data_IF_669612043820
#
_entry.id   IF_669612043820
#
_cell.length_a   1.000
_cell.length_b   1.000
_cell.length_c   1.000
_cell.angle_alpha   90.00
_cell.angle_beta   90.00
_cell.angle_gamma   90.00
#
_symmetry.space_group_name_H-M   'P 1'
#
loop_
_entity.id
_entity.type
_entity.pdbx_description
1 polymer ?
#
# COMPACT_ATOMS: atom_id res chain seq x y z
N UNK A 1 -71.20 -6.08 21.16
CA UNK A 1 -71.13 -7.48 20.71
C UNK A 1 -70.70 -7.81 19.90
N UNK A 2 -69.43 -8.51 19.18
CA UNK A 2 -68.92 -9.08 18.45
C UNK A 2 -68.19 -8.54 16.80
N UNK A 3 -67.26 -8.05 16.73
CA UNK A 3 -66.30 -9.27 16.08
C UNK A 3 -66.77 -9.13 14.64
N UNK A 4 -65.74 -8.86 13.41
CA UNK A 4 -64.49 -8.63 13.40
C UNK A 4 -64.34 -7.97 12.05
N UNK A 5 -63.23 -6.91 11.68
CA UNK A 5 -62.46 -6.76 10.49
C UNK A 5 -61.72 -7.08 10.83
N UNK A 6 -61.27 -7.75 10.04
CA UNK A 6 -59.57 -8.45 9.76
C UNK A 6 -59.26 -8.44 8.46
N UNK A 7 -59.21 -7.51 7.35
CA UNK A 7 -58.16 -7.66 6.23
C UNK A 7 -56.74 -6.80 7.04
N UNK A 8 -56.02 -7.64 7.31
CA UNK A 8 -54.81 -7.20 7.53
C UNK A 8 -53.48 -7.30 6.45
N UNK A 9 -54.03 -6.08 5.49
CA UNK A 9 -53.09 -5.68 4.13
C UNK A 9 -51.64 -5.39 5.18
N UNK A 10 -50.45 -6.89 5.30
CA UNK A 10 -49.48 -6.68 5.53
C UNK A 10 -48.67 -5.66 4.31
N UNK A 11 -48.82 -4.45 4.38
CA UNK A 11 -47.81 -3.50 3.95
C UNK A 11 -46.89 -2.89 5.16
N UNK A 12 -46.30 -3.06 5.72
CA UNK A 12 -45.84 -2.21 6.62
C UNK A 12 -44.33 -2.57 6.48
N UNK A 13 -43.39 -1.34 5.96
CA UNK A 13 -42.01 -1.27 5.96
C UNK A 13 -41.04 -2.29 5.63
N UNK A 14 -40.45 -2.37 4.54
CA UNK A 14 -39.47 -3.08 4.29
C UNK A 14 -38.52 -1.42 4.99
N UNK A 15 -38.41 -1.65 5.80
CA UNK A 15 -36.75 -1.28 6.87
C UNK A 15 -35.49 -1.58 6.03
N UNK A 16 -34.88 -0.83 5.19
CA UNK A 16 -33.99 -0.15 4.80
C UNK A 16 -33.16 -0.79 5.69
N UNK A 17 -32.45 -1.82 5.72
CA UNK A 17 -31.15 -2.03 6.66
C UNK A 17 -29.93 -1.62 6.25
N UNK A 18 -30.12 0.12 6.44
CA UNK A 18 -28.82 0.59 5.73
C UNK A 18 -28.31 1.56 7.24
N UNK A 19 -28.73 0.38 8.61
CA UNK A 19 -27.82 1.41 10.03
C UNK A 19 -26.89 1.01 10.74
N UNK A 20 -26.32 -0.13 10.01
CA UNK A 20 -24.98 -1.45 10.78
C UNK A 20 -23.74 -0.65 10.67
N UNK A 21 -23.68 0.10 9.39
CA UNK A 21 -22.11 0.41 9.42
C UNK A 21 -21.42 1.81 10.18
N UNK A 22 -22.54 2.60 10.32
CA UNK A 22 -22.55 3.92 11.11
C UNK A 22 -22.24 3.44 12.43
N UNK A 23 -23.41 2.63 12.99
CA UNK A 23 -23.27 2.21 14.37
C UNK A 23 -22.07 1.70 15.10
N UNK A 24 -21.60 0.84 14.27
CA UNK A 24 -20.48 0.14 14.66
C UNK A 24 -19.16 1.02 14.27
N UNK A 25 -19.05 1.94 13.45
CA UNK A 25 -18.33 2.43 13.16
C UNK A 25 -17.82 3.53 14.53
N UNK A 26 -19.24 3.90 15.03
CA UNK A 26 -19.37 4.69 16.29
C UNK A 26 -19.08 4.34 16.91
N UNK A 27 -18.78 2.82 17.55
CA UNK A 27 -18.72 2.28 18.99
C UNK A 27 -17.08 2.29 18.95
N UNK A 28 -16.31 1.96 18.02
CA UNK A 28 -14.91 1.90 18.14
C UNK A 28 -14.14 3.48 18.46
N UNK A 29 -14.62 4.54 19.26
CA UNK A 29 -13.41 5.93 18.99
C UNK A 29 -12.07 5.29 19.01
N UNK A 30 -11.72 3.83 19.67
CA UNK A 30 -10.70 3.53 19.81
C UNK A 30 -9.78 3.45 18.24
N UNK A 31 -10.85 3.03 16.78
CA UNK A 31 -10.40 3.17 15.85
C UNK A 31 -8.77 4.09 14.94
N UNK A 32 -9.11 5.23 15.61
CA UNK A 32 -7.95 6.38 15.53
C UNK A 32 -7.24 6.41 16.38
N UNK A 33 -6.80 5.51 17.19
CA UNK A 33 -6.06 5.72 18.48
C UNK A 33 -4.70 4.80 17.98
N UNK A 34 -3.42 5.09 18.08
CA UNK A 34 -1.81 4.54 17.40
C UNK A 34 -2.67 3.95 16.13
N UNK A 35 -2.81 4.77 15.35
CA UNK A 35 -3.86 4.84 13.65
C UNK A 35 -2.09 4.85 12.46
N UNK A 36 -1.85 4.13 11.85
CA UNK A 36 -1.41 4.73 10.63
C UNK A 36 -2.15 5.26 9.44
N UNK A 37 -1.82 5.83 8.72
CA UNK A 37 -2.37 6.84 7.51
C UNK A 37 -1.81 6.42 6.03
N UNK A 38 -2.33 4.79 5.39
CA UNK A 38 -2.47 4.64 4.46
C UNK A 38 -3.21 5.67 3.08
N UNK A 39 -2.19 6.30 2.44
CA UNK A 39 -2.68 7.12 1.25
C UNK A 39 -2.58 6.46 0.17
N UNK A 40 -3.49 7.43 -0.65
CA UNK A 40 -3.14 7.51 -2.71
C UNK A 40 -4.00 8.76 -2.67
N UNK A 41 -2.91 9.68 -2.69
CA UNK A 41 -3.23 11.25 -3.22
C UNK A 41 -3.36 11.21 -4.91
N UNK A 42 -4.49 12.01 -5.63
CA UNK A 42 -4.21 12.69 -6.66
C UNK A 42 -3.31 13.41 -7.50
N UNK A 43 -2.52 12.81 -8.55
CA UNK A 43 -1.19 13.50 -9.28
C UNK A 43 -1.06 14.43 -8.49
N UNK A 44 -0.77 15.16 -7.27
CA UNK A 44 -0.34 16.14 -6.46
C UNK A 44 1.29 16.78 -7.15
N UNK A 45 1.17 17.82 -7.88
CA UNK A 45 2.44 18.79 -7.29
C UNK A 45 3.06 19.47 -6.21
N UNK A 46 1.76 18.89 -5.62
CA UNK A 46 2.47 19.60 -3.53
C UNK A 46 2.10 18.48 -2.69
N UNK A 47 2.40 17.30 -3.02
CA UNK A 47 2.07 16.63 -1.71
C UNK A 47 1.89 16.46 -0.18
N UNK A 48 3.24 17.16 -0.09
CA UNK A 48 3.54 17.96 1.20
C UNK A 48 1.97 18.53 1.84
N UNK A 49 2.26 19.72 1.23
CA UNK A 49 1.07 20.62 1.20
C UNK A 49 -0.21 19.57 1.17
N UNK A 50 -0.83 18.60 0.91
CA UNK A 50 -2.10 18.00 0.90
C UNK A 50 -1.53 16.81 2.06
N UNK A 51 -0.63 17.03 2.62
CA UNK A 51 -0.69 15.97 4.03
C UNK A 51 -0.71 16.88 4.93
N UNK A 52 0.26 17.93 5.15
CA UNK A 52 -0.25 18.87 6.15
C UNK A 52 -1.43 19.20 6.14
N UNK A 53 -2.27 19.37 5.09
CA UNK A 53 -4.05 19.87 5.71
C UNK A 53 -4.40 18.74 5.58
N UNK A 54 -4.48 17.39 5.70
CA UNK A 54 -5.13 15.91 6.14
C UNK A 54 -4.93 15.80 7.58
N UNK A 55 -3.65 16.16 7.95
CA UNK A 55 -2.73 16.18 9.29
C UNK A 55 -3.55 17.03 10.18
N UNK A 56 -3.55 18.38 9.97
CA UNK A 56 -3.90 19.22 10.62
C UNK A 56 -5.46 19.33 10.64
N UNK A 57 -6.20 18.34 9.71
CA UNK A 57 -7.68 17.80 9.86
C UNK A 57 -7.98 16.97 10.95
N UNK A 58 -7.21 15.55 10.64
CA UNK A 58 -6.79 14.53 11.68
C UNK A 58 -6.82 14.94 13.01
N UNK A 59 -5.67 15.72 13.26
CA UNK A 59 -5.06 15.89 14.52
C UNK A 59 -6.08 17.31 15.12
N UNK A 60 -6.97 18.11 14.62
CA UNK A 60 -8.05 19.05 15.05
C UNK A 60 -8.92 18.15 16.05
N UNK A 61 -8.94 16.80 16.02
CA UNK A 61 -10.06 16.15 16.66
C UNK A 61 -9.05 14.86 17.44
N UNK A 62 -8.04 14.96 17.48
CA UNK A 62 -6.96 14.32 18.41
C UNK A 62 -7.01 12.78 17.82
N UNK A 63 -6.78 12.93 16.67
CA UNK A 63 -6.67 11.39 16.17
C UNK A 63 -5.36 11.45 16.35
N UNK A 64 -4.93 9.95 16.98
CA UNK A 64 -3.70 9.85 17.10
C UNK A 64 -3.16 9.18 15.74
N UNK A 65 -2.79 10.07 14.56
CA UNK A 65 -1.53 9.47 13.44
C UNK A 65 -0.29 8.98 13.76
N UNK A 66 0.06 7.68 13.83
CA UNK A 66 1.86 8.11 14.39
C UNK A 66 2.41 7.57 12.74
N UNK A 67 2.22 7.37 12.07
CA UNK A 67 2.73 7.87 10.63
C UNK A 67 1.79 8.06 9.07
N UNK A 68 2.62 8.34 8.12
CA UNK A 68 1.78 8.44 7.07
C UNK A 68 2.52 7.77 5.88
N UNK A 69 2.10 6.98 4.59
CA UNK A 69 2.78 6.14 4.34
C UNK A 69 1.83 6.16 2.66
N UNK A 70 2.40 6.44 1.34
CA UNK A 70 1.77 5.96 -0.03
C UNK A 70 1.52 4.61 0.44
N UNK A 71 0.57 4.20 0.17
CA UNK A 71 0.02 3.04 0.28
C UNK A 71 0.64 2.05 -0.80
N UNK A 72 1.13 2.35 -2.02
CA UNK A 72 1.89 1.76 -2.96
C UNK A 72 3.22 1.45 -2.19
N UNK A 73 3.72 2.05 -1.72
CA UNK A 73 4.88 1.69 -0.48
C UNK A 73 4.64 0.47 0.06
N UNK A 74 3.51 0.05 0.54
CA UNK A 74 3.09 -0.65 1.64
C UNK A 74 3.44 -2.39 0.45
N UNK A 75 3.71 -2.50 -0.57
CA UNK A 75 2.97 -3.46 -1.35
C UNK A 75 4.19 -3.69 -2.26
N UNK A 76 5.47 -2.89 -1.98
CA UNK A 76 6.39 -3.00 -3.20
C UNK A 76 7.36 -4.29 -3.08
N UNK A 77 7.00 -5.31 -2.10
CA UNK A 77 7.99 -6.68 -2.23
C UNK A 77 6.59 -7.38 -0.79
N UNK A 78 6.94 -8.68 -0.95
CA UNK A 78 6.65 -9.08 0.19
C UNK A 78 8.18 -9.10 1.52
N UNK A 79 9.15 -8.67 1.14
CA UNK A 79 10.30 -8.34 2.45
C UNK A 79 9.66 -7.07 2.94
N UNK A 80 9.41 -6.25 2.01
CA UNK A 80 9.02 -4.39 2.06
C UNK A 80 7.90 -4.51 3.34
N UNK A 81 6.60 -5.51 3.00
CA UNK A 81 5.33 -5.65 3.84
C UNK A 81 5.99 -6.03 5.08
N UNK A 82 6.83 -7.45 5.11
CA UNK A 82 6.58 -7.78 6.28
C UNK A 82 7.55 -6.87 6.98
N UNK A 83 8.60 -6.16 6.64
CA UNK A 83 9.43 -4.85 7.59
C UNK A 83 8.63 -3.90 8.56
N UNK A 84 7.70 -3.27 7.04
CA UNK A 84 6.63 -2.51 7.72
C UNK A 84 6.08 -3.33 8.67
N UNK A 85 5.02 -4.21 8.46
CA UNK A 85 4.22 -4.83 9.78
C UNK A 85 5.36 -4.52 10.76
N UNK A 86 6.19 -5.55 10.84
CA UNK A 86 6.97 -5.64 11.93
C UNK A 86 7.08 -4.18 12.47
N UNK A 87 7.50 -3.26 12.42
CA UNK A 87 7.70 -1.99 12.12
C UNK A 87 6.30 -1.40 13.40
N UNK A 88 5.54 -1.58 12.56
CA UNK A 88 4.05 -0.82 13.10
C UNK A 88 3.59 -1.81 14.23
N UNK A 89 4.15 -3.33 14.35
CA UNK A 89 4.08 -4.16 15.46
C UNK A 89 4.51 -3.58 16.66
N UNK A 90 5.81 -3.35 16.64
CA UNK A 90 7.16 -2.80 17.76
C UNK A 90 6.54 -1.05 18.09
N UNK A 91 5.61 -0.60 17.40
CA UNK A 91 5.20 0.67 17.48
C UNK A 91 3.86 0.51 18.34
N UNK A 92 3.16 -0.41 18.51
CA UNK A 92 2.37 -0.67 18.93
C UNK A 92 0.58 -0.12 18.07
N UNK A 93 1.39 -0.10 16.55
CA UNK A 93 -0.30 -0.02 15.44
C UNK A 93 -1.05 -0.86 15.68
N UNK A 94 -2.13 -0.48 15.65
CA UNK A 94 -3.51 -1.46 16.06
C UNK A 94 -3.87 -1.43 15.02
N UNK A 95 -4.27 -0.08 14.38
CA UNK A 95 -5.65 0.54 13.18
C UNK A 95 -4.50 0.72 11.80
N UNK A 96 -5.17 0.81 10.63
CA UNK A 96 -4.66 1.66 9.82
C UNK A 96 -5.86 1.78 8.81
N UNK A 97 -5.76 3.54 8.54
CA UNK A 97 -6.59 4.08 7.62
C UNK A 97 -5.98 4.46 6.37
N UNK A 98 -6.95 3.58 5.38
CA UNK A 98 -6.87 3.97 4.10
C UNK A 98 -7.54 4.67 3.47
N UNK A 99 -6.89 6.21 3.13
CA UNK A 99 -7.81 7.35 2.39
C UNK A 99 -7.15 7.41 1.29
N UNK A 100 -8.71 7.28 0.43
CA UNK A 100 -8.11 7.12 -1.44
C UNK A 100 -8.82 8.31 -1.56
N UNK A 101 -7.74 9.43 -2.24
CA UNK A 101 -8.71 11.03 -2.17
C UNK A 101 -9.18 10.78 -4.00
N UNK A 102 -8.69 10.24 -4.49
CA UNK A 102 -9.11 9.66 -5.88
C UNK A 102 -10.55 9.50 -5.62
N UNK A 103 -11.31 8.09 -5.11
CA UNK A 103 -12.48 7.51 -4.70
C UNK A 103 -13.08 8.25 -3.92
N UNK A 104 -12.70 9.18 -3.34
CA UNK A 104 -13.24 10.10 -2.05
C UNK A 104 -13.64 9.08 -1.37
N UNK A 105 -12.71 7.66 -0.86
CA UNK A 105 -13.37 7.39 0.39
C UNK A 105 -11.88 6.92 1.38
N UNK A 106 -12.42 6.21 2.71
CA UNK A 106 -11.84 6.58 3.55
C UNK A 106 -12.07 4.53 4.21
N UNK A 107 -11.15 3.63 3.89
CA UNK A 107 -11.24 1.88 4.43
C UNK A 107 -10.15 1.87 5.64
N UNK A 108 -11.24 1.14 6.33
CA UNK A 108 -10.50 0.97 8.30
C UNK A 108 -10.16 -0.77 8.16
N UNK A 109 -9.08 -0.89 8.17
CA UNK A 109 -8.46 -1.80 8.72
C UNK A 109 -7.85 -2.40 10.29
N UNK A 110 -7.97 -3.57 10.59
CA UNK A 110 -7.14 -3.73 11.78
C UNK A 110 -5.44 -4.17 11.46
N UNK A 111 -4.62 -3.88 12.07
CA UNK A 111 -3.07 -4.50 11.49
C UNK A 111 -3.02 -5.63 12.42
N UNK A 112 -2.92 -6.90 12.21
CA UNK A 112 -2.17 -8.37 12.93
C UNK A 112 -0.69 -7.68 13.01
N UNK A 113 0.18 -8.50 13.98
CA UNK A 113 1.37 -8.70 13.84
C UNK A 113 1.86 -9.33 12.58
N UNK A 114 1.06 -9.92 11.82
CA UNK A 114 1.40 -11.08 10.46
C UNK A 114 1.14 -10.29 9.07
N UNK A 115 -0.14 -9.52 9.34
CA UNK A 115 -0.61 -9.16 8.36
C UNK A 115 -1.52 -7.71 8.61
N UNK A 116 -1.49 -6.99 7.66
CA UNK A 116 -3.23 -5.72 7.78
C UNK A 116 -4.24 -6.94 7.32
N UNK A 117 -5.41 -6.72 8.02
CA UNK A 117 -6.13 -7.52 7.86
C UNK A 117 -6.97 -7.36 6.27
N UNK A 118 -7.27 -8.63 5.09
CA UNK A 118 -7.79 -8.37 3.85
C UNK A 118 -9.17 -7.90 3.93
N UNK A 119 -9.74 -8.34 5.28
CA UNK A 119 -11.34 -7.97 5.44
C UNK A 119 -10.91 -6.28 5.92
N UNK A 120 -11.62 -5.47 5.38
CA UNK A 120 -12.17 -3.79 5.79
C UNK A 120 -13.31 -4.08 7.04
N UNK A 121 -12.89 -3.64 8.35
CA UNK A 121 -14.14 -3.52 9.34
C UNK A 121 -14.88 -2.58 9.07
N UNK A 122 -14.78 -1.46 7.79
CA UNK A 122 -15.36 -0.38 7.52
C UNK A 122 -14.77 -0.04 6.00
N UNK A 123 -15.90 0.86 5.03
CA UNK A 123 -15.52 1.07 4.21
C UNK A 123 -16.66 2.20 4.08
N UNK A 124 -15.97 3.25 3.89
CA UNK A 124 -17.24 4.84 3.81
C UNK A 124 -16.67 5.60 2.32
N UNK A 125 -17.41 5.68 1.73
CA UNK A 125 -17.55 7.19 0.89
C UNK A 125 -17.66 8.12 1.48
N UNK A 126 -16.41 8.97 0.99
CA UNK A 126 -17.01 10.08 1.85
C UNK A 126 -16.66 11.63 0.66
N UNK A 127 -17.10 13.10 1.23
CA UNK A 127 -17.69 14.21 -0.14
C UNK A 127 -16.32 14.83 0.27
N UNK A 128 -15.59 14.86 1.35
CA UNK A 128 -14.63 15.31 1.64
C UNK A 128 -13.96 14.52 3.37
N UNK A 129 -12.70 14.32 3.76
CA UNK A 129 -12.30 14.02 4.76
C UNK A 129 -12.65 15.16 5.85
N UNK A 130 -12.36 16.21 5.55
CA UNK A 130 -13.19 17.64 6.92
C UNK A 130 -14.45 17.19 6.76
N UNK A 131 -15.04 17.21 5.72
CA UNK A 131 -16.69 16.69 6.09
C UNK A 131 -17.01 15.51 7.03
N UNK A 132 -16.20 14.42 6.63
CA UNK A 132 -16.19 13.20 7.56
C UNK A 132 -16.22 13.29 8.60
N UNK A 133 -14.83 13.69 9.04
CA UNK A 133 -14.38 14.23 10.29
C UNK A 133 -15.11 15.28 11.15
N UNK A 134 -15.66 16.15 10.54
CA UNK A 134 -16.79 17.15 11.23
C UNK A 134 -18.24 16.21 11.67
N UNK A 135 -18.69 15.40 10.56
CA UNK A 135 -19.82 14.65 10.87
C UNK A 135 -19.75 13.92 11.93
N UNK A 136 -18.38 12.60 11.61
CA UNK A 136 -17.80 11.62 12.98
C UNK A 136 -17.95 12.46 13.97
N UNK A 137 -16.91 13.31 14.29
CA UNK A 137 -16.52 14.16 15.52
C UNK A 137 -17.27 15.28 15.95
N UNK A 138 -18.71 15.19 16.25
CA UNK A 138 -19.53 16.22 17.19
C UNK A 138 -18.67 17.30 17.88
N UNK A 139 -18.89 18.49 18.23
CA UNK A 139 -17.72 18.95 19.00
C UNK A 139 -18.25 18.71 20.64
N UNK A 140 -18.90 17.07 20.86
CA UNK A 140 -19.79 17.66 21.75
C UNK A 140 -18.91 16.42 23.32
N UNK A 141 -17.89 15.79 22.97
CA UNK A 141 -16.61 14.73 23.99
C UNK A 141 -15.30 15.37 23.69
N UNK A 142 -15.08 16.00 24.51
CA UNK A 142 -13.68 15.97 24.63
C UNK A 142 -12.59 14.47 24.41
N UNK A 143 -12.24 14.37 23.06
CA UNK A 143 -11.36 13.00 23.39
C UNK A 143 -10.05 13.10 24.57
N UNK A 144 -10.33 12.16 25.70
CA UNK A 144 -9.21 11.96 26.60
C UNK A 144 -7.99 11.20 25.99
N UNK A 145 -7.20 11.78 24.91
CA UNK A 145 -5.92 10.90 24.99
C UNK A 145 -4.74 11.97 25.29
N UNK A 146 -4.07 11.25 25.96
CA UNK A 146 -2.55 11.46 26.64
C UNK A 146 -1.20 11.41 25.58
N UNK A 147 -1.67 11.70 24.35
CA UNK A 147 -0.39 11.35 23.33
C UNK A 147 -0.11 12.63 22.99
N UNK A 148 1.21 13.02 22.71
CA UNK A 148 1.83 14.09 22.03
C UNK A 148 1.50 14.38 20.64
N UNK A 149 0.83 14.88 20.36
CA UNK A 149 0.58 14.98 18.78
C UNK A 149 1.97 15.55 17.94
N UNK A 150 2.21 14.96 17.08
CA UNK A 150 3.34 15.57 16.27
C UNK A 150 2.93 16.56 15.60
N UNK A 151 3.37 17.77 14.97
CA UNK A 151 3.03 18.99 14.52
C UNK A 151 3.55 18.94 13.64
N UNK A 152 3.46 18.07 12.97
CA UNK A 152 4.00 17.81 10.99
C UNK A 152 3.68 16.22 10.79
N UNK A 153 2.99 16.07 9.85
CA UNK A 153 2.77 14.59 9.34
C UNK A 153 4.28 14.00 9.12
N UNK A 154 4.74 13.04 9.78
CA UNK A 154 6.12 12.16 9.79
C UNK A 154 5.43 10.63 9.09
N UNK A 155 5.88 11.11 7.33
CA UNK A 155 6.04 9.77 6.64
C UNK A 155 7.13 9.41 6.81
N UNK A 156 6.73 7.65 6.49
CA UNK A 156 8.05 6.84 6.80
C UNK A 156 8.91 6.58 5.56
N UNK A 157 10.15 6.73 5.74
CA UNK A 157 10.92 7.26 4.44
C UNK A 157 11.60 6.03 3.79
N UNK A 158 11.73 4.88 4.65
CA UNK A 158 11.74 3.12 4.08
C UNK A 158 11.60 2.21 4.59
N UNK A 159 11.62 1.26 4.25
CA UNK A 159 11.43 -0.18 4.92
C UNK A 159 13.05 -0.73 5.17
N UNK A 160 13.20 -1.31 6.40
CA UNK A 160 14.32 -2.01 7.16
C UNK A 160 14.13 -3.46 6.10
N UNK A 161 14.72 -3.58 5.24
CA UNK A 161 14.98 -5.01 4.51
C UNK A 161 16.47 -5.39 4.91
N UNK A 162 17.17 -6.68 4.18
CA UNK A 162 18.11 -6.74 3.83
C UNK A 162 18.50 -6.69 2.60
N UNK A 163 19.75 -5.46 2.98
CA UNK A 163 20.34 -5.10 1.43
C UNK A 163 21.11 -6.58 0.58
N UNK A 164 20.87 -6.15 -0.26
CA UNK A 164 21.67 -7.21 -1.58
C UNK A 164 22.72 -6.82 -2.26
N UNK A 165 23.69 -7.47 -2.88
CA UNK A 165 24.84 -6.46 -3.07
C UNK A 165 24.09 -5.85 -4.81
N UNK A 166 24.72 -4.93 -5.02
CA UNK A 166 24.16 -4.53 -6.40
C UNK A 166 25.14 -4.78 -7.95
N UNK A 167 24.16 -5.33 -8.53
CA UNK A 167 25.41 -5.57 -9.80
C UNK A 167 25.26 -4.09 -10.73
N UNK A 168 26.77 -3.80 -11.01
CA UNK A 168 26.54 -2.31 -11.45
C UNK A 168 26.80 -2.82 -12.85
N UNK A 169 27.00 -3.68 -13.33
CA UNK A 169 26.99 -3.69 -15.23
C UNK A 169 25.63 -4.40 -15.68
N UNK A 170 24.99 -4.02 -16.59
CA UNK A 170 23.89 -4.76 -16.92
C UNK A 170 23.96 -5.98 -17.18
N UNK A 171 23.66 -7.50 -16.77
CA UNK A 171 23.82 -8.54 -17.30
C UNK A 171 23.45 -8.75 -18.66
N UNK A 172 24.92 -9.64 -19.36
CA UNK A 172 23.89 -10.38 -20.45
C UNK A 172 23.17 -11.76 -20.50
N UNK A 173 22.04 -11.38 -21.12
CA UNK A 173 20.99 -12.40 -20.97
C UNK A 173 20.24 -13.38 -22.29
N UNK A 174 20.50 -12.47 -23.59
CA UNK A 174 19.91 -12.86 -24.21
C UNK A 174 19.83 -14.15 -24.84
N UNK A 175 21.10 -14.77 -24.50
CA UNK A 175 21.67 -16.95 -24.36
C UNK A 175 20.87 -17.26 -22.85
N UNK A 176 20.66 -16.40 -21.88
CA UNK A 176 20.33 -16.51 -20.77
C UNK A 176 18.92 -17.68 -20.45
N UNK A 177 18.65 -18.67 -19.97
CA UNK A 177 17.24 -19.21 -19.62
C UNK A 177 16.99 -18.16 -18.21
N UNK A 178 16.17 -17.07 -18.43
CA UNK A 178 15.62 -16.29 -17.48
C UNK A 178 14.13 -16.45 -16.73
N UNK A 179 14.33 -16.42 -15.39
CA UNK A 179 12.97 -16.61 -14.80
C UNK A 179 11.97 -15.14 -14.49
N UNK A 180 10.65 -15.58 -14.78
CA UNK A 180 9.83 -14.44 -14.67
C UNK A 180 9.09 -14.35 -13.64
N UNK A 181 8.78 -14.27 -12.76
CA UNK A 181 7.96 -14.35 -11.21
C UNK A 181 6.62 -13.30 -11.60
N UNK A 182 6.20 -12.65 -12.30
CA UNK A 182 5.03 -12.31 -12.95
C UNK A 182 4.21 -12.72 -13.57
N UNK A 183 3.34 -11.65 -14.86
CA UNK A 183 2.56 -12.74 -15.10
C UNK A 183 2.68 -12.72 -16.75
N UNK A 184 2.33 -13.93 -17.21
CA UNK A 184 3.05 -13.55 -18.70
C UNK A 184 2.56 -12.98 -19.51
N UNK A 185 3.21 -11.75 -20.65
CA UNK A 185 2.97 -10.94 -21.12
C UNK A 185 2.67 -11.60 -22.73
N UNK A 186 2.00 -11.02 -23.79
CA UNK A 186 1.87 -11.17 -24.81
C UNK A 186 2.89 -11.05 -25.94
N UNK A 187 4.24 -9.69 -25.37
CA UNK A 187 5.44 -9.43 -26.15
C UNK A 187 6.53 -10.19 -25.52
N UNK A 188 6.55 -11.30 -24.69
CA UNK A 188 7.59 -11.64 -23.72
C UNK A 188 8.91 -12.02 -24.63
N UNK A 189 10.04 -11.65 -24.40
CA UNK A 189 10.77 -11.51 -24.78
C UNK A 189 11.09 -14.11 -24.92
N UNK A 190 11.44 -14.57 -25.91
CA UNK A 190 11.47 -15.53 -25.97
C UNK A 190 12.23 -16.65 -24.87
N UNK A 191 13.61 -16.00 -24.36
CA UNK A 191 14.70 -16.57 -23.07
C UNK A 191 13.76 -16.41 -21.75
N UNK A 192 12.70 -15.72 -21.64
CA UNK A 192 11.99 -15.39 -20.42
C UNK A 192 11.01 -16.55 -20.33
N UNK A 193 11.13 -17.19 -18.90
CA UNK A 193 10.10 -18.40 -18.71
C UNK A 193 9.39 -17.88 -17.47
N UNK A 194 7.94 -17.99 -17.40
CA UNK A 194 7.35 -18.29 -16.83
C UNK A 194 7.76 -19.08 -15.20
N UNK A 195 7.96 -18.62 -13.96
CA UNK A 195 7.95 -19.19 -12.40
C UNK A 195 6.97 -19.33 -11.89
N UNK A 196 6.72 -19.74 -10.97
CA UNK A 196 6.40 -19.60 -9.54
C UNK A 196 7.47 -19.22 -8.49
N UNK A 197 7.25 -18.56 -7.88
CA UNK A 197 7.71 -17.86 -6.41
C UNK A 197 8.21 -19.01 -5.65
N UNK A 198 9.41 -19.40 -5.24
CA UNK A 198 9.84 -20.24 -4.44
C UNK A 198 10.66 -20.12 -3.63
N UNK A 199 10.53 -20.31 -2.06
CA UNK A 199 11.00 -19.89 -0.98
C UNK A 199 13.10 -20.22 -1.21
N UNK A 200 13.17 -21.31 -2.08
CA UNK A 200 14.43 -21.57 -1.96
C UNK A 200 14.86 -21.79 -3.25
N UNK A 201 15.62 -20.71 -3.90
CA UNK A 201 16.39 -20.29 -5.61
C UNK A 201 17.30 -20.62 -5.73
N UNK A 202 18.03 -21.64 -5.03
CA UNK A 202 18.94 -23.04 -5.62
C UNK A 202 17.95 -23.51 -6.14
N UNK A 203 16.69 -23.67 -6.57
CA UNK A 203 16.11 -24.66 -7.71
C UNK A 203 16.04 -24.26 -8.40
N UNK A 204 15.70 -22.79 -8.58
CA UNK A 204 16.31 -22.26 -9.79
C UNK A 204 17.67 -22.38 -10.55
N UNK A 205 18.06 -22.29 -9.71
CA UNK A 205 19.94 -22.78 -10.54
C UNK A 205 19.83 -24.04 -11.04
N UNK A 206 19.18 -25.16 -10.29
CA UNK A 206 19.10 -26.54 -10.44
C UNK A 206 18.37 -26.45 -12.15
N UNK A 207 17.70 -26.13 -12.21
CA UNK A 207 16.50 -25.87 -13.51
C UNK A 207 17.18 -24.45 -14.38
N UNK A 208 18.49 -24.66 -14.36
CA UNK A 208 19.28 -23.80 -15.39
C UNK A 208 19.09 -22.53 -15.33
N UNK A 209 18.60 -21.93 -14.62
CA UNK A 209 17.44 -20.18 -14.78
C UNK A 209 18.60 -19.50 -13.64
N UNK A 210 19.58 -18.42 -14.57
CA UNK A 210 20.84 -18.21 -13.48
C UNK A 210 20.10 -16.71 -12.99
N UNK A 211 19.03 -16.35 -13.70
CA UNK A 211 18.59 -14.97 -12.99
C UNK A 211 17.12 -15.15 -13.51
N UNK A 212 16.36 -14.34 -12.19
CA UNK A 212 15.10 -14.26 -12.41
C UNK A 212 14.93 -12.64 -12.27
N UNK A 213 13.90 -12.15 -13.34
CA UNK A 213 13.60 -11.05 -13.11
C UNK A 213 12.09 -10.73 -12.55
N UNK A 214 11.52 -9.57 -11.45
CA UNK A 214 10.80 -9.07 -10.96
C UNK A 214 10.47 -7.85 -11.09
N UNK A 215 9.49 -6.93 -10.77
CA UNK A 215 9.26 -5.49 -10.90
C UNK A 215 9.02 -5.06 -9.55
N UNK A 216 9.29 -4.17 -9.12
CA UNK A 216 9.23 -3.37 -7.60
C UNK A 216 8.48 -2.14 -7.97
N UNK A 217 7.22 -1.66 -7.78
CA UNK A 217 6.05 -0.58 -7.25
C UNK A 217 6.08 0.26 -6.20
N UNK A 218 6.66 1.08 -6.14
CA UNK A 218 6.55 2.47 -5.07
C UNK A 218 6.99 3.74 -5.63
N UNK A 219 6.89 4.81 -4.44
CA UNK A 219 8.14 6.23 -4.23
C UNK A 219 9.25 6.04 -5.04
N UNK A 220 9.73 7.02 -5.89
CA UNK A 220 11.40 6.92 -6.14
C UNK A 220 11.86 7.29 -4.67
N UNK A 221 11.16 8.28 -3.70
CA UNK A 221 12.10 8.60 -2.64
C UNK A 221 12.47 6.81 -1.53
N UNK A 222 11.35 6.23 -1.87
CA UNK A 222 10.69 5.29 -0.84
C UNK A 222 12.04 4.09 -1.67
N UNK A 223 11.78 3.78 -2.96
CA UNK A 223 12.25 2.44 -3.51
C UNK A 223 13.62 2.96 -3.19
N UNK A 224 14.22 4.19 -3.74
CA UNK A 224 15.72 4.69 -3.35
C UNK A 224 16.43 4.19 -1.83
N UNK A 225 15.62 4.72 -0.92
CA UNK A 225 15.93 4.50 0.31
C UNK A 225 15.85 3.40 0.82
N UNK A 226 15.00 2.41 0.45
CA UNK A 226 14.72 1.22 1.09
C UNK A 226 15.70 -0.01 0.01
N UNK A 227 15.90 0.32 -0.79
CA UNK A 227 16.81 -0.43 -1.87
C UNK A 227 18.24 -0.08 -1.98
N UNK A 228 18.49 1.30 -1.71
CA UNK A 228 19.95 1.91 -2.04
C UNK A 228 20.03 1.99 -3.68
N UNK A 229 19.34 2.21 -4.16
CA UNK A 229 18.88 2.37 -5.78
C UNK A 229 19.38 4.04 -6.27
N UNK A 230 20.59 3.72 -6.56
CA UNK A 230 21.21 5.45 -6.73
C UNK A 230 20.77 6.14 -7.91
N UNK A 231 20.39 4.86 -9.14
CA UNK A 231 19.92 5.90 -10.37
C UNK A 231 18.30 6.49 -10.34
N UNK A 232 17.72 6.14 -9.15
CA UNK A 232 15.89 6.95 -9.11
C UNK A 232 16.21 7.96 -8.97
N UNK A 233 15.67 8.99 -9.24
CA UNK A 233 15.51 10.52 -9.16
C UNK A 233 14.99 10.55 -7.66
N UNK A 234 15.01 11.63 -6.90
CA UNK A 234 14.96 12.45 -5.57
C UNK A 234 13.93 13.03 -5.52
N UNK A 235 12.80 12.15 -6.18
CA UNK A 235 10.94 12.60 -6.11
C UNK A 235 9.94 11.75 -5.12
N UNK A 236 8.94 12.32 -5.01
CA UNK A 236 7.84 11.44 -4.65
C UNK A 236 6.94 11.21 -5.71
N UNK A 237 7.53 10.62 -6.88
CA UNK A 237 6.17 10.09 -7.86
C UNK A 237 6.44 8.73 -7.91
N UNK A 238 6.00 8.32 -8.39
CA UNK A 238 5.51 6.79 -8.39
C UNK A 238 6.13 6.07 -9.99
N UNK A 239 6.99 5.39 -9.29
CA UNK A 239 8.21 4.34 -10.45
C UNK A 239 7.71 2.91 -10.31
N UNK A 240 8.10 1.96 -11.88
CA UNK A 240 8.30 0.77 -11.45
C UNK A 240 10.03 0.22 -12.04
N UNK A 241 10.39 -0.33 -11.51
CA UNK A 241 11.31 -0.56 -10.78
C UNK A 241 11.77 -2.12 -11.74
N UNK A 242 12.76 -2.30 -12.87
CA UNK A 242 12.96 -3.87 -12.94
C UNK A 242 14.16 -4.34 -12.30
N UNK A 243 13.79 -5.50 -11.39
CA UNK A 243 14.97 -6.19 -10.69
C UNK A 243 15.79 -7.47 -12.19
N UNK A 244 16.63 -7.17 -11.56
CA UNK A 244 17.31 -8.97 -11.80
C UNK A 244 18.26 -9.23 -10.82
N UNK A 245 17.75 -10.39 -10.70
CA UNK A 245 18.63 -11.32 -9.15
C UNK A 245 18.91 -12.61 -9.72
N UNK A 246 20.20 -12.58 -8.94
CA UNK A 246 20.73 -13.63 -9.61
C UNK A 246 20.55 -14.78 -8.82
N UNK A 247 20.73 -16.14 -9.01
CA UNK A 247 19.55 -17.44 -8.18
C UNK A 247 20.47 -17.58 -7.31
N UNK A 248 21.87 -17.64 -7.78
CA UNK A 248 22.75 -18.14 -6.67
C UNK A 248 23.43 -16.88 -5.49
N UNK A 249 23.76 -16.07 -5.83
CA UNK A 249 24.56 -14.94 -5.36
C UNK A 249 23.51 -14.02 -4.63
N UNK A 250 22.29 -14.07 -5.32
CA UNK A 250 20.92 -13.16 -4.73
C UNK A 250 21.32 -11.29 -4.97
N UNK A 251 22.73 -11.66 -5.50
CA UNK A 251 22.84 -10.11 -6.33
C UNK A 251 21.75 -9.35 -7.27
N UNK A 252 21.58 -8.03 -6.88
CA UNK A 252 20.79 -7.46 -7.91
C UNK A 252 21.27 -6.50 -8.72
N UNK A 253 20.54 -6.41 -10.34
CA UNK A 253 20.70 -5.39 -10.84
C UNK A 253 19.37 -5.14 -10.75
N UNK A 254 19.19 -3.06 -10.92
CA UNK A 254 18.22 -2.28 -10.95
C UNK A 254 17.96 -1.51 -12.09
N UNK A 255 16.64 -1.87 -12.89
CA UNK A 255 16.50 -1.21 -14.03
C UNK A 255 15.10 -0.60 -13.86
N UNK A 256 15.63 1.21 -14.42
CA UNK A 256 14.69 2.13 -14.48
C UNK A 256 14.74 3.01 -15.45
N UNK A 257 13.44 3.66 -16.08
CA UNK A 257 13.54 4.15 -17.25
C UNK A 257 12.25 5.43 -16.77
N UNK A 258 12.55 7.19 -16.99
CA UNK A 258 11.44 7.81 -16.27
C UNK A 258 10.11 7.62 -16.93
N UNK A 259 10.38 7.17 -18.16
CA UNK A 259 8.67 7.66 -19.49
C UNK A 259 7.85 6.28 -19.29
N UNK A 260 8.59 5.38 -18.23
CA UNK A 260 7.90 3.49 -18.56
C UNK A 260 7.20 3.58 -17.29
N UNK A 261 5.76 3.49 -17.56
CA UNK A 261 4.81 2.98 -16.71
C UNK A 261 3.73 1.76 -16.36
N UNK A 262 4.32 0.40 -17.47
CA UNK A 262 3.81 -0.51 -17.62
C UNK A 262 5.04 -1.40 -16.98
N UNK A 263 5.06 -2.74 -16.54
CA UNK A 263 5.98 -3.87 -16.26
C UNK A 263 6.09 -4.28 -17.91
N UNK A 264 5.27 -4.57 -18.37
CA UNK A 264 5.29 -5.25 -20.07
C UNK A 264 6.84 -3.99 -20.76
N UNK A 265 6.27 -2.67 -20.85
CA UNK A 265 7.05 -1.77 -21.38
C UNK A 265 8.26 -1.74 -21.04
N UNK A 266 8.40 -2.10 -19.58
CA UNK A 266 10.06 -2.05 -19.17
C UNK A 266 10.85 -3.24 -19.76
N UNK A 267 10.35 -4.46 -19.52
CA UNK A 267 10.93 -5.56 -19.59
C UNK A 267 11.31 -5.75 -21.32
N UNK A 268 10.45 -5.08 -21.87
CA UNK A 268 10.29 -5.40 -23.71
C UNK A 268 11.87 -4.25 -24.02
N UNK A 269 12.05 -2.81 -22.99
CA UNK A 269 12.83 -1.91 -23.50
C UNK A 269 13.99 -2.58 -22.75
N UNK A 270 14.06 -3.18 -21.38
CA UNK A 270 15.40 -3.85 -21.11
C UNK A 270 16.16 -4.89 -21.97
N UNK A 271 15.35 -6.18 -22.28
CA UNK A 271 15.65 -6.60 -23.18
C UNK A 271 16.25 -6.74 -24.96
N UNK A 272 15.40 -5.31 -25.39
CA UNK A 272 15.48 -5.00 -26.86
C UNK A 272 16.31 -3.66 -27.04
N UNK A 273 16.49 -2.99 -25.62
CA UNK A 273 18.09 -2.23 -26.47
C UNK A 273 19.30 -2.69 -25.91
N UNK A 274 19.49 -3.13 -27.42
CA UNK A 274 20.97 -3.00 -27.83
C UNK A 274 21.73 -1.69 -28.00
#
# INVERSE_FOLDING_TARGET
>A
MNLTYKILLITLFLGFEKSTNIAFALQKKDIFKKSILLYTLNNNLSPNKTLDEIHKSLTSKRLDIVHYVDSINLYVSKEVTSSLIGYFSEREIQNAIFYNQKKQSLIFYEINKTSVNSNSFLETHIDSLDTYIKNVFKPTEEPLTSFLLAPKPEVLPKAKIRLSNQILIKPLLEEEKVGYAGNKTENQPKNIIQIKEVEDYRYYFSEGINYIIYTLRGTNDFLKKTYNIKTLPDNPLRSIVLVVEHTVTRNKYFFFKEEITTEEDLINVFFNQN
#
